data_IF_058985772664
#
_entry.id   IF_058985772664
#
_cell.length_a   1.000
_cell.length_b   1.000
_cell.length_c   1.000
_cell.angle_alpha   90.00
_cell.angle_beta   90.00
_cell.angle_gamma   90.00
#
_symmetry.space_group_name_H-M   'P 1'
#
loop_
_entity.id
_entity.type
_entity.pdbx_description
1 polymer ?
#
# COMPACT_ATOMS: atom_id res chain seq x y z
N UNK A 1 7.08 -30.51 8.84
CA UNK A 1 7.01 -30.04 7.19
C UNK A 1 5.81 -30.88 6.27
N UNK A 2 5.43 -30.58 5.16
CA UNK A 2 4.82 -32.18 4.65
C UNK A 2 4.99 -31.99 3.57
N UNK A 3 6.42 -31.24 2.74
CA UNK A 3 6.98 -30.65 1.88
C UNK A 3 5.82 -29.54 0.62
N UNK A 4 5.34 -28.98 1.53
CA UNK A 4 4.52 -28.36 1.33
C UNK A 4 5.30 -26.53 0.86
N UNK A 5 4.44 -26.06 -0.23
CA UNK A 5 5.08 -24.30 -0.41
C UNK A 5 5.03 -23.97 0.97
N UNK A 6 6.01 -23.16 1.35
CA UNK A 6 5.55 -22.33 2.58
C UNK A 6 5.90 -20.63 1.79
N UNK A 7 5.18 -20.07 1.55
CA UNK A 7 5.09 -18.48 1.21
C UNK A 7 5.10 -17.11 2.60
N UNK A 8 5.44 -16.39 2.32
CA UNK A 8 4.96 -15.06 3.10
C UNK A 8 3.79 -15.20 3.79
N UNK A 9 2.50 -15.04 3.22
CA UNK A 9 1.45 -15.39 3.46
C UNK A 9 1.48 -16.33 4.91
N UNK A 10 1.39 -17.64 4.71
CA UNK A 10 1.44 -18.65 4.85
C UNK A 10 2.48 -18.94 6.57
N UNK A 11 3.52 -18.04 6.06
CA UNK A 11 4.36 -18.08 7.46
C UNK A 11 4.12 -16.81 8.34
N UNK A 12 3.62 -15.83 8.03
CA UNK A 12 3.71 -14.23 8.55
C UNK A 12 2.29 -14.12 9.01
N UNK A 13 1.20 -14.05 8.03
CA UNK A 13 0.16 -13.83 8.11
C UNK A 13 -1.04 -14.88 8.56
N UNK A 14 -1.31 -15.97 8.15
CA UNK A 14 -1.77 -16.75 8.43
C UNK A 14 -1.78 -16.76 9.96
N UNK A 15 -1.05 -16.79 10.57
CA UNK A 15 -0.94 -17.16 12.37
C UNK A 15 -1.46 -16.32 13.23
N UNK A 16 -1.33 -15.21 12.29
CA UNK A 16 -1.70 -13.52 12.97
C UNK A 16 -3.26 -12.76 12.46
N UNK A 17 -3.90 -13.39 11.57
CA UNK A 17 -4.67 -13.05 10.65
C UNK A 17 -5.94 -12.38 11.46
N UNK A 18 -6.13 -13.31 12.73
CA UNK A 18 -7.18 -12.37 13.78
C UNK A 18 -6.94 -11.89 14.78
N UNK A 19 -5.63 -11.18 14.64
CA UNK A 19 -5.30 -9.70 15.27
C UNK A 19 -5.95 -8.56 15.03
N UNK A 20 -6.62 -7.67 15.96
CA UNK A 20 -8.03 -6.68 15.48
C UNK A 20 -6.89 -5.55 15.51
N UNK A 21 -5.73 -5.41 15.38
CA UNK A 21 -4.88 -4.42 14.95
C UNK A 21 -3.81 -4.62 13.87
N UNK A 22 -4.38 -5.77 12.92
CA UNK A 22 -4.18 -5.83 11.75
C UNK A 22 -5.29 -5.93 10.47
N UNK A 23 -5.52 -4.81 9.44
CA UNK A 23 -6.07 -5.15 8.73
C UNK A 23 -5.75 -5.75 7.34
N UNK A 24 -6.61 -6.53 6.50
CA UNK A 24 -5.75 -7.12 5.11
C UNK A 24 -6.77 -7.15 4.17
N UNK A 25 -6.79 -5.82 3.30
CA UNK A 25 -7.12 -5.95 2.27
C UNK A 25 -6.95 -6.33 0.95
N UNK A 26 -7.72 -7.32 0.54
CA UNK A 26 -7.72 -8.13 -0.98
C UNK A 26 -8.25 -7.54 -1.84
N UNK A 27 -7.93 -7.57 -3.26
CA UNK A 27 -8.50 -7.02 -4.14
C UNK A 27 -8.46 -5.36 -4.29
N UNK A 28 -7.43 -4.92 -3.81
CA UNK A 28 -7.21 -3.36 -3.70
C UNK A 28 -6.02 -3.20 -3.64
N UNK A 29 -6.09 -2.54 -5.25
CA UNK A 29 -5.19 -1.57 -5.66
C UNK A 29 -4.38 -0.12 -5.36
N UNK A 30 -3.10 0.48 -4.67
CA UNK A 30 -2.93 1.70 -4.64
C UNK A 30 -2.34 2.02 -6.12
N UNK A 31 -3.27 3.56 -5.99
CA UNK A 31 -3.21 4.09 -7.85
C UNK A 31 -2.10 5.25 -7.86
N UNK A 32 -1.96 6.20 -6.63
CA UNK A 32 -1.63 7.20 -6.33
C UNK A 32 -1.01 7.38 -4.96
N UNK A 33 0.20 7.58 -4.67
CA UNK A 33 0.46 8.53 -3.33
C UNK A 33 0.47 10.31 -3.42
N UNK A 34 -0.51 10.32 -1.80
CA UNK A 34 -1.08 11.78 -2.36
C UNK A 34 0.17 12.26 -0.47
N UNK A 35 0.45 13.45 -1.87
CA UNK A 35 1.34 14.41 -0.44
C UNK A 35 0.93 15.07 0.09
N UNK A 36 1.30 14.96 1.24
CA UNK A 36 0.63 15.82 2.46
C UNK A 36 1.33 16.59 3.02
N UNK A 37 3.05 17.20 2.70
CA UNK A 37 3.77 18.25 2.86
C UNK A 37 3.15 19.56 2.18
N UNK A 38 3.39 20.65 2.41
CA UNK A 38 3.12 21.25 0.88
C UNK A 38 4.11 21.77 0.38
N UNK A 39 3.56 21.48 -1.41
CA UNK A 39 4.34 22.05 -2.35
C UNK A 39 5.39 22.45 -2.06
N UNK A 40 6.65 21.92 -2.80
CA UNK A 40 7.97 22.31 -2.83
C UNK A 40 8.98 21.90 -1.50
N UNK A 41 8.44 21.96 -0.57
CA UNK A 41 8.91 20.78 0.58
C UNK A 41 9.65 19.40 -0.10
N UNK A 42 11.49 19.91 0.78
CA UNK A 42 11.97 18.40 0.36
C UNK A 42 12.42 18.68 1.54
N UNK A 43 12.80 16.65 2.00
CA UNK A 43 12.27 15.44 1.28
C UNK A 43 10.35 16.20 1.40
N UNK A 44 9.87 15.31 0.59
CA UNK A 44 8.27 15.45 0.33
C UNK A 44 7.59 14.46 1.35
N UNK A 45 6.34 14.41 1.82
CA UNK A 45 5.98 13.12 2.91
C UNK A 45 5.15 12.95 2.50
N UNK A 46 4.81 11.79 2.37
CA UNK A 46 3.38 10.96 1.66
C UNK A 46 2.77 10.22 2.96
N UNK A 47 1.77 11.11 3.32
CA UNK A 47 0.64 10.35 4.40
C UNK A 47 -0.66 9.64 4.25
N UNK A 48 -0.87 9.64 3.20
CA UNK A 48 -2.14 9.25 2.50
C UNK A 48 -2.19 8.63 1.44
N UNK A 49 -2.38 7.53 0.73
CA UNK A 49 -3.08 6.66 -0.21
C UNK A 49 -4.29 6.78 -0.85
N UNK A 50 -4.14 6.94 -1.82
CA UNK A 50 -5.15 6.26 -2.84
C UNK A 50 -5.93 5.23 -3.88
N UNK A 51 -6.66 4.36 -3.16
CA UNK A 51 -7.06 2.51 -3.71
C UNK A 51 -8.30 2.70 -4.22
N UNK A 52 -8.13 1.57 -5.45
CA UNK A 52 -9.52 1.21 -5.90
C UNK A 52 -9.29 -0.10 -6.20
N UNK A 53 -10.65 -0.81 -6.01
CA UNK A 53 -10.84 -2.20 -6.24
C UNK A 53 -10.83 -2.81 -7.56
N UNK A 54 -10.71 -2.69 -8.20
CA UNK A 54 -11.05 -2.37 -9.77
C UNK A 54 -10.68 -0.81 -10.64
N UNK A 55 -10.69 -1.67 -12.30
CA UNK A 55 -10.50 0.12 -13.18
C UNK A 55 -12.02 0.79 -12.90
N UNK A 56 -13.24 0.01 -12.35
CA UNK A 56 -14.52 1.15 -12.84
C UNK A 56 -14.94 1.45 -10.96
N UNK A 57 -14.08 0.76 -10.21
CA UNK A 57 -14.71 1.50 -8.54
C UNK A 57 -14.02 2.60 -8.21
N UNK A 58 -14.94 3.79 -7.64
CA UNK A 58 -14.62 4.35 -7.16
C UNK A 58 -13.53 4.81 -6.39
N UNK A 59 -12.13 5.59 -6.57
CA UNK A 59 -11.21 5.82 -5.88
C UNK A 59 -11.40 6.38 -4.30
N UNK A 60 -10.53 5.68 -3.17
CA UNK A 60 -10.94 5.38 -1.61
C UNK A 60 -9.32 6.14 -1.37
N UNK A 61 -9.41 7.35 -0.15
CA UNK A 61 -8.36 7.95 0.09
C UNK A 61 -8.03 7.00 1.83
N UNK A 62 -6.77 6.80 2.15
CA UNK A 62 -6.85 6.32 2.97
C UNK A 62 -5.42 6.82 3.80
N UNK A 63 -5.56 7.38 4.72
CA UNK A 63 -4.55 8.49 5.44
C UNK A 63 -4.03 7.63 6.94
N UNK A 64 -2.66 7.83 6.43
CA UNK A 64 -1.48 7.00 7.48
C UNK A 64 -1.23 7.96 8.60
N UNK A 65 -1.20 7.16 9.85
CA UNK A 65 -0.92 8.54 10.72
C UNK A 65 0.89 8.30 11.22
N UNK A 66 1.05 7.60 10.92
CA UNK A 66 2.91 7.41 11.15
C UNK A 66 3.16 8.01 9.75
N UNK A 67 2.99 6.48 8.69
CA UNK A 67 4.24 6.63 7.85
C UNK A 67 3.50 5.00 6.73
N UNK A 68 3.63 5.60 5.41
CA UNK A 68 3.69 4.63 4.66
C UNK A 68 4.82 3.86 3.89
N UNK A 69 4.50 2.36 3.91
CA UNK A 69 5.67 1.15 3.48
C UNK A 69 4.89 0.56 2.04
N UNK A 70 6.41 1.15 1.05
CA UNK A 70 5.66 0.72 -0.06
C UNK A 70 6.41 -0.93 0.03
N UNK A 71 5.52 -1.81 -0.22
CA UNK A 71 6.42 -3.18 -0.89
C UNK A 71 5.68 -4.00 -1.60
N UNK A 72 5.33 -3.10 -2.63
CA UNK A 72 4.64 -3.64 -4.10
C UNK A 72 5.29 -4.15 -5.10
N UNK A 73 7.00 -4.21 -4.98
CA UNK A 73 7.85 -5.51 -5.92
C UNK A 73 8.56 -3.84 -6.66
N UNK A 74 9.68 -4.22 -7.13
CA UNK A 74 10.41 -3.71 -8.17
C UNK A 74 9.70 -2.45 -8.81
N UNK A 75 8.76 -3.59 -10.07
CA UNK A 75 8.23 -2.98 -10.75
C UNK A 75 6.25 -2.02 -10.26
N UNK A 76 5.74 -2.25 -9.38
CA UNK A 76 4.92 -1.67 -8.87
C UNK A 76 5.24 -0.45 -8.03
N UNK A 77 6.17 -0.41 -7.31
CA UNK A 77 7.01 0.79 -6.44
C UNK A 77 7.19 1.82 -7.37
N UNK A 78 8.23 1.26 -8.42
CA UNK A 78 8.17 2.75 -8.96
C UNK A 78 7.63 3.01 -10.41
N UNK A 79 6.56 2.50 -10.24
CA UNK A 79 5.12 3.26 -10.90
C UNK A 79 4.46 3.98 -10.17
N UNK A 80 4.54 3.65 -9.08
CA UNK A 80 3.52 4.28 -7.87
C UNK A 80 4.54 5.32 -7.46
N UNK A 81 5.59 5.80 -7.31
CA UNK A 81 6.07 6.56 -7.16
C UNK A 81 6.10 7.69 -8.10
N UNK A 82 6.07 7.12 -10.01
CA UNK A 82 6.23 8.01 -10.78
C UNK A 82 4.75 8.68 -10.80
N UNK A 83 3.92 8.45 -10.61
CA UNK A 83 2.55 8.68 -10.37
C UNK A 83 2.18 9.46 -9.44
N UNK A 84 3.04 9.83 -8.71
CA UNK A 84 2.64 10.70 -7.39
C UNK A 84 3.59 11.99 -7.75
N UNK A 85 4.64 12.18 -8.73
CA UNK A 85 5.17 13.07 -8.96
C UNK A 85 4.22 14.39 -9.78
N UNK A 86 3.09 13.60 -10.66
CA UNK A 86 2.87 14.26 -12.04
C UNK A 86 1.32 15.21 -11.02
N UNK A 87 0.93 15.24 -9.96
CA UNK A 87 0.16 16.16 -9.19
C UNK A 87 0.48 17.48 -8.37
#
# INVERSE_FOLDING_TARGET
>A
GKGTRVHAAVAYLEPIQNRPNLDVLISTHVTKLIQTSPKGKTPATFGTVEVAASTTAPLVQINAKKEVILSAGVIRTTQILLLCHWA
#
